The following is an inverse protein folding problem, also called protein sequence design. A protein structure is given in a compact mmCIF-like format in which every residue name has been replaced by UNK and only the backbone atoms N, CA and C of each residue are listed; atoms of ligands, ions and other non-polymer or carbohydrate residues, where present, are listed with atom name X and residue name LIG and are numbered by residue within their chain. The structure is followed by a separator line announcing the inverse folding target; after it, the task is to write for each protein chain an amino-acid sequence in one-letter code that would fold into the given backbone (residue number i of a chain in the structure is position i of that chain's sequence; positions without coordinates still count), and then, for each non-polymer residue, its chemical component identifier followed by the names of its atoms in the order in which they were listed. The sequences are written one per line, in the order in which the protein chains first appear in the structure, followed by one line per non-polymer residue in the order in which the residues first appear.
data_IF_791092282456
#
_entry.id   IF_791092282456
#
_cell.length_a   1.000
_cell.length_b   1.000
_cell.length_c   1.000
_cell.angle_alpha   90.00
_cell.angle_beta   90.00
_cell.angle_gamma   90.00
#
_symmetry.space_group_name_H-M   'P 1'
#
loop_
_entity.id
_entity.type
_entity.pdbx_description
1 polymer ?
#
# COMPACT_ATOMS: atom_id res chain seq x y z
N UNK A 1 -0.02 -43.25 -19.40
CA UNK A 1 -1.13 -42.16 -19.83
C UNK A 1 -0.52 -40.99 -18.96
N UNK A 2 0.45 -40.30 -19.14
CA UNK A 2 1.41 -39.07 -18.33
C UNK A 2 1.45 -38.06 -19.14
N UNK A 3 0.62 -37.42 -18.80
CA UNK A 3 1.35 -35.63 -18.76
C UNK A 3 0.25 -34.72 -19.19
N UNK A 4 -0.97 -34.75 -20.06
CA UNK A 4 -1.42 -33.80 -20.93
C UNK A 4 -3.04 -33.49 -20.37
N UNK A 5 -3.75 -34.29 -19.61
CA UNK A 5 -5.25 -34.40 -19.46
C UNK A 5 -5.48 -33.73 -18.40
N UNK A 6 -4.82 -33.22 -17.83
CA UNK A 6 -5.10 -32.29 -16.26
C UNK A 6 -4.74 -30.99 -16.44
N UNK A 7 -5.59 -30.07 -16.95
CA UNK A 7 -5.51 -29.20 -16.04
C UNK A 7 -5.69 -29.12 -14.92
N UNK A 8 -4.78 -28.57 -13.97
CA UNK A 8 -4.60 -28.92 -12.65
C UNK A 8 -5.50 -28.50 -11.98
N UNK A 9 -6.03 -29.12 -10.97
CA UNK A 9 -7.46 -29.22 -10.51
C UNK A 9 -7.55 -27.83 -9.64
N UNK A 10 -6.20 -27.56 -9.03
CA UNK A 10 -5.68 -27.02 -8.37
C UNK A 10 -6.06 -25.54 -9.44
N UNK A 11 -5.47 -24.83 -10.15
CA UNK A 11 -5.90 -24.19 -11.11
C UNK A 11 -6.98 -23.79 -11.60
N UNK A 12 -8.06 -24.51 -11.50
CA UNK A 12 -9.34 -24.47 -11.99
C UNK A 12 -10.33 -23.55 -11.05
N UNK A 13 -10.01 -24.55 -9.69
CA UNK A 13 -9.96 -24.12 -8.30
C UNK A 13 -10.12 -22.56 -7.80
N UNK A 14 -8.44 -22.03 -8.47
CA UNK A 14 -8.22 -21.01 -8.01
C UNK A 14 -8.63 -19.97 -9.49
N UNK A 15 -9.07 -20.20 -10.27
CA UNK A 15 -10.16 -19.42 -11.04
C UNK A 15 -11.56 -19.44 -10.60
N UNK A 16 -12.40 -20.42 -10.29
CA UNK A 16 -13.28 -20.41 -9.48
C UNK A 16 -13.49 -19.47 -8.60
N UNK A 17 -12.32 -19.65 -7.43
CA UNK A 17 -12.21 -18.90 -6.21
C UNK A 17 -12.51 -17.28 -6.58
N UNK A 18 -11.95 -16.99 -7.17
CA UNK A 18 -11.16 -15.18 -7.60
C UNK A 18 -12.45 -15.24 -8.82
N UNK A 19 -13.24 -15.80 -9.70
CA UNK A 19 -14.47 -15.51 -10.28
C UNK A 19 -15.35 -15.46 -9.20
N UNK A 20 -15.85 -15.98 -7.88
CA UNK A 20 -16.90 -16.08 -6.77
C UNK A 20 -16.36 -14.71 -6.22
N UNK A 21 -15.27 -14.35 -5.73
CA UNK A 21 -14.92 -13.03 -5.06
C UNK A 21 -15.57 -12.01 -6.19
N UNK A 22 -15.19 -11.88 -7.54
CA UNK A 22 -15.47 -10.49 -8.06
C UNK A 22 -16.84 -11.09 -8.06
N UNK A 23 -17.75 -11.66 -8.72
CA UNK A 23 -18.67 -11.49 -8.78
C UNK A 23 -20.06 -11.74 -7.47
N UNK A 24 -19.68 -12.12 -6.21
CA UNK A 24 -20.57 -11.46 -4.94
C UNK A 24 -19.98 -10.52 -4.19
N UNK A 25 -18.76 -10.26 -4.38
CA UNK A 25 -18.31 -9.04 -3.32
C UNK A 25 -17.47 -7.58 -4.23
N UNK A 26 -17.66 -7.91 -5.14
CA UNK A 26 -16.87 -7.57 -6.34
C UNK A 26 -15.02 -7.02 -6.31
N UNK A 27 -14.19 -7.96 -5.38
CA UNK A 27 -12.85 -7.62 -5.51
C UNK A 27 -12.54 -9.07 -6.62
N UNK A 28 -11.65 -7.87 -7.53
CA UNK A 28 -11.27 -8.43 -8.64
C UNK A 28 -9.47 -8.53 -8.48
N UNK A 29 -9.29 -10.36 -8.24
CA UNK A 29 -7.84 -10.13 -8.43
C UNK A 29 -7.19 -11.37 -9.76
N UNK A 30 -8.11 -11.00 -10.90
CA UNK A 30 -7.95 -11.91 -12.11
C UNK A 30 -6.08 -11.28 -12.77
N UNK A 31 -6.14 -10.12 -12.24
CA UNK A 31 -5.05 -9.35 -12.80
C UNK A 31 -3.41 -9.31 -11.58
N UNK A 32 -3.85 -10.04 -10.78
CA UNK A 32 -2.76 -10.64 -10.02
C UNK A 32 -1.85 -11.42 -10.20
N UNK A 33 -0.57 -11.28 -10.02
CA UNK A 33 0.28 -12.42 -9.96
C UNK A 33 0.02 -13.84 -9.56
N UNK A 34 -0.64 -14.96 -10.33
CA UNK A 34 -0.52 -16.05 -10.47
C UNK A 34 -0.27 -16.68 -8.84
N UNK A 35 1.51 -16.90 -9.19
CA UNK A 35 1.96 -17.91 -8.45
C UNK A 35 1.50 -17.18 -6.96
N UNK A 36 1.98 -15.80 -6.71
CA UNK A 36 2.08 -15.42 -5.64
C UNK A 36 0.29 -15.26 -4.98
N UNK A 37 -0.81 -15.03 -6.21
CA UNK A 37 -2.26 -15.63 -5.21
C UNK A 37 -2.49 -16.96 -4.68
N UNK A 38 -2.32 -18.17 -5.51
CA UNK A 38 -2.37 -19.27 -5.28
C UNK A 38 -2.10 -19.57 -3.84
N UNK A 39 -0.49 -18.89 -3.89
CA UNK A 39 -0.18 -19.07 -2.47
C UNK A 39 -0.71 -18.89 -1.62
N UNK A 40 -1.51 -17.53 -1.54
CA UNK A 40 -2.28 -17.12 -0.47
C UNK A 40 -3.55 -17.47 -0.30
N UNK A 41 -3.93 -18.11 -1.28
CA UNK A 41 -5.27 -18.99 -1.38
C UNK A 41 -4.86 -20.57 -0.76
N UNK A 42 -3.97 -20.88 -0.80
CA UNK A 42 -3.54 -22.08 0.00
C UNK A 42 -2.89 -22.02 1.16
N UNK A 43 -2.80 -21.00 1.86
CA UNK A 43 -2.72 -20.64 2.86
C UNK A 43 -3.82 -19.93 3.91
N UNK A 44 -5.00 -19.92 2.88
CA UNK A 44 -6.40 -19.34 3.47
C UNK A 44 -7.03 -20.93 3.71
N UNK A 45 -6.48 -21.45 2.96
CA UNK A 45 -7.17 -22.76 2.75
C UNK A 45 -6.93 -23.84 4.64
N UNK A 46 -5.35 -23.63 4.95
CA UNK A 46 -5.27 -24.22 5.90
C UNK A 46 -5.36 -23.26 6.88
N UNK A 47 -5.44 -22.03 7.34
CA UNK A 47 -6.08 -20.81 8.03
C UNK A 47 -7.71 -21.13 8.60
N UNK A 48 -8.54 -21.68 7.57
CA UNK A 48 -9.40 -22.18 7.46
C UNK A 48 -10.20 -23.34 8.04
N UNK A 49 -9.14 -23.87 7.99
CA UNK A 49 -9.24 -25.70 8.30
C UNK A 49 -9.86 -26.22 7.43
N UNK A 50 -10.23 -26.00 5.85
CA UNK A 50 -10.77 -26.44 4.84
C UNK A 50 -9.48 -27.05 3.90
N UNK A 51 -10.02 -28.53 3.45
CA UNK A 51 -8.97 -29.61 3.21
C UNK A 51 -9.19 -29.02 1.24
N UNK A 52 -9.51 -28.40 0.62
CA UNK A 52 -9.64 -27.87 -0.88
C UNK A 52 -9.91 -26.44 -1.19
N UNK A 53 -9.42 -25.89 -1.99
CA UNK A 53 -9.61 -24.38 -2.26
C UNK A 53 -11.16 -24.51 -2.63
N UNK A 54 -11.60 -25.57 -3.28
CA UNK A 54 -13.21 -25.75 -3.72
C UNK A 54 -14.25 -25.23 -2.24
N UNK A 55 -13.53 -26.19 -1.22
CA UNK A 55 -14.14 -25.81 0.29
C UNK A 55 -13.87 -24.33 0.81
N UNK A 56 -13.07 -23.78 0.50
CA UNK A 56 -12.89 -22.53 1.02
C UNK A 56 -13.95 -21.33 0.02
N UNK A 57 -14.03 -22.30 -1.36
CA UNK A 57 -14.95 -21.39 -2.17
C UNK A 57 -16.27 -21.41 -1.92
N UNK A 58 -17.05 -22.85 -1.76
CA UNK A 58 -17.80 -22.81 -0.56
C UNK A 58 -18.09 -21.85 0.42
N UNK A 59 -16.87 -21.75 1.69
CA UNK A 59 -17.10 -21.10 2.71
C UNK A 59 -17.54 -19.47 2.20
N UNK A 60 -16.56 -19.28 1.56
CA UNK A 60 -16.80 -17.87 0.93
C UNK A 60 -17.89 -17.29 0.02
N UNK A 61 -18.84 -18.26 0.06
CA UNK A 61 -20.35 -18.30 -0.66
C UNK A 61 -21.33 -18.62 0.16
N UNK A 62 -21.01 -18.76 1.25
CA UNK A 62 -21.96 -19.13 2.47
C UNK A 62 -22.19 -18.25 3.25
N UNK A 63 -20.51 -17.70 3.92
CA UNK A 63 -20.76 -17.14 5.00
C UNK A 63 -20.03 -15.92 4.77
N UNK A 64 -20.74 -14.63 4.43
CA UNK A 64 -20.00 -13.62 4.70
C UNK A 64 -19.36 -12.85 5.88
N UNK A 65 -19.68 -13.17 6.74
CA UNK A 65 -18.85 -12.72 7.98
C UNK A 65 -17.40 -12.85 7.66
N UNK A 66 -16.98 -14.31 7.34
CA UNK A 66 -15.77 -14.43 6.84
C UNK A 66 -15.13 -13.67 5.86
N UNK A 67 -15.48 -12.77 4.45
CA UNK A 67 -15.00 -12.09 3.64
C UNK A 67 -13.68 -11.31 3.96
N UNK A 68 -13.51 -10.44 5.41
CA UNK A 68 -12.90 -9.62 5.81
C UNK A 68 -11.66 -10.57 6.02
N UNK A 69 -11.47 -11.57 6.48
CA UNK A 69 -10.66 -12.94 7.11
C UNK A 69 -9.95 -13.15 5.26
N UNK A 70 -11.00 -13.09 4.62
CA UNK A 70 -10.49 -13.46 3.06
C UNK A 70 -9.63 -13.05 2.71
N UNK A 71 -9.90 -11.79 2.52
CA UNK A 71 -9.16 -10.37 1.80
C UNK A 71 -8.13 -10.19 2.70
N UNK A 72 -8.35 -10.00 3.91
CA UNK A 72 -6.84 -10.04 4.97
C UNK A 72 -5.59 -11.06 4.71
N UNK A 73 -6.21 -12.18 4.20
CA UNK A 73 -5.31 -13.07 3.57
C UNK A 73 -4.69 -13.49 2.57
N UNK A 74 -5.54 -12.51 1.69
CA UNK A 74 -5.10 -12.15 0.08
C UNK A 74 -4.59 -10.57 -0.13
N UNK A 75 -4.54 -9.88 1.02
CA UNK A 75 -3.12 -8.97 1.04
C UNK A 75 -2.00 -9.05 1.82
N UNK A 76 -1.59 -8.27 1.39
CA UNK A 76 0.00 -8.57 1.69
C UNK A 76 0.03 -7.54 3.61
N UNK A 77 0.09 -7.93 4.12
CA UNK A 77 0.05 -6.84 5.58
C UNK A 77 1.61 -6.36 6.18
N UNK A 78 2.44 -6.86 5.41
CA UNK A 78 3.86 -6.90 6.10
C UNK A 78 4.27 -5.44 5.44
N UNK A 79 4.38 -4.31 6.28
CA UNK A 79 4.70 -3.21 6.57
C UNK A 79 5.39 -3.06 7.59
N UNK A 80 6.28 -1.86 7.62
CA UNK A 80 7.38 -1.40 8.70
C UNK A 80 7.40 -0.03 8.67
N UNK A 81 7.95 0.54 10.13
CA UNK A 81 8.37 1.89 10.20
C UNK A 81 9.47 2.10 9.31
N UNK A 82 9.43 3.12 8.36
CA UNK A 82 10.45 3.49 7.70
C UNK A 82 11.17 2.71 6.76
N UNK A 83 10.39 2.12 6.32
CA UNK A 83 11.06 0.76 5.16
C UNK A 83 11.70 1.42 3.97
N UNK A 84 12.67 0.68 3.53
CA UNK A 84 14.12 1.89 2.71
C UNK A 84 14.43 3.06 3.40
N UNK A 85 14.68 3.86 4.38
CA UNK A 85 14.71 4.94 4.78
C UNK A 85 15.76 5.83 3.60
N UNK A 86 16.24 5.49 2.91
CA UNK A 86 16.94 5.83 1.80
C UNK A 86 15.75 6.52 1.08
N UNK A 87 14.46 5.68 0.88
CA UNK A 87 13.22 6.87 0.15
C UNK A 87 13.07 7.87 1.39
N UNK A 88 12.77 7.63 2.17
CA UNK A 88 12.27 8.60 3.12
C UNK A 88 13.29 9.83 2.88
N UNK A 89 14.22 9.59 3.13
CA UNK A 89 15.52 10.34 3.16
C UNK A 89 15.35 11.14 1.85
N UNK A 90 15.12 10.61 0.47
CA UNK A 90 15.33 11.18 -0.61
C UNK A 90 13.56 12.81 -0.44
N UNK A 91 12.43 11.99 -0.20
CA UNK A 91 11.31 12.36 -0.16
C UNK A 91 11.80 13.80 0.69
N UNK A 92 12.35 13.95 1.66
CA UNK A 92 12.64 14.91 2.81
C UNK A 92 13.73 15.42 2.36
N UNK A 93 14.48 15.46 1.19
CA UNK A 93 15.59 16.65 -0.03
C UNK A 93 14.87 16.98 -0.93
N UNK A 94 13.90 15.66 -1.99
CA UNK A 94 13.67 16.48 -3.03
C UNK A 94 12.00 16.60 -3.19
N UNK A 95 11.84 16.34 -2.41
CA UNK A 95 10.10 16.46 -2.36
C UNK A 95 9.42 17.77 -1.59
N UNK A 96 9.73 17.59 -0.26
CA UNK A 96 9.33 18.26 0.62
C UNK A 96 9.38 19.98 0.96
N UNK A 97 10.73 20.05 -0.08
CA UNK A 97 10.60 21.58 -0.19
C UNK A 97 9.94 21.99 -1.29
N UNK A 98 9.58 20.95 -2.23
CA UNK A 98 8.46 21.74 -3.11
C UNK A 98 7.11 21.73 -2.50
N UNK A 99 7.00 20.93 -1.62
CA UNK A 99 5.96 21.42 -0.83
C UNK A 99 5.84 22.13 0.06
N UNK A 100 6.20 23.01 0.54
CA UNK A 100 6.39 24.55 1.16
C UNK A 100 5.66 25.85 0.34
N UNK A 101 6.05 25.25 -0.84
CA UNK A 101 4.75 26.77 -1.74
C UNK A 101 3.54 26.39 -1.97
N UNK A 102 2.70 25.41 -1.24
CA UNK A 102 1.92 25.41 -1.61
C UNK A 102 1.26 25.35 -0.05
N UNK A 103 0.01 26.03 -0.16
CA UNK A 103 -1.05 26.79 1.43
C UNK A 103 -1.72 25.42 1.95
N UNK A 104 -2.09 24.30 1.17
CA UNK A 104 -2.43 23.03 1.14
C UNK A 104 -1.80 22.19 0.61
N UNK A 105 -1.06 20.72 1.08
CA UNK A 105 -0.64 19.31 0.15
C UNK A 105 -1.73 18.55 0.71
N UNK A 106 -2.14 18.18 -0.40
CA UNK A 106 -2.63 16.49 -0.29
C UNK A 106 -1.50 15.55 -0.40
N UNK A 107 -1.54 14.73 0.36
CA UNK A 107 -0.48 13.28 0.04
C UNK A 107 -1.55 11.90 -0.11
N UNK A 108 -1.53 10.77 -1.44
CA UNK A 108 -2.06 10.00 -1.34
C UNK A 108 -0.89 8.86 -1.12
N UNK A 109 -0.93 7.51 -0.13
CA UNK A 109 -0.69 6.76 0.36
C UNK A 109 -1.72 5.65 -0.27
N UNK A 110 -1.06 5.12 -1.15
CA UNK A 110 -1.85 3.84 -2.01
C UNK A 110 -1.56 2.58 -1.49
N UNK A 111 -1.86 1.88 -0.89
CA UNK A 111 -1.71 0.33 -0.06
C UNK A 111 -0.97 0.31 0.71
N UNK A 112 -1.71 1.08 2.12
CA UNK A 112 -1.07 1.46 3.56
C UNK A 112 -0.97 0.91 4.23
N UNK A 113 -1.36 -0.72 3.92
CA UNK A 113 -1.34 -1.76 4.50
C UNK A 113 -1.60 -1.48 6.15
N UNK A 114 -0.84 -1.93 7.49
CA UNK A 114 -1.57 -1.32 8.62
C UNK A 114 -1.04 0.09 9.27
N UNK A 115 -0.39 0.66 8.66
CA UNK A 115 -0.68 2.13 8.60
C UNK A 115 1.08 2.91 9.12
N UNK A 116 2.08 1.79 9.05
CA UNK A 116 3.56 1.94 9.75
C UNK A 116 4.39 3.16 8.42
N UNK A 117 4.23 2.85 7.35
CA UNK A 117 4.43 3.77 6.35
C UNK A 117 3.75 4.92 6.48
N UNK A 118 2.66 4.78 6.40
CA UNK A 118 1.86 6.81 6.51
C UNK A 118 2.42 7.52 7.58
N UNK A 119 2.59 6.38 8.90
CA UNK A 119 2.65 7.30 10.40
C UNK A 119 4.24 7.66 10.26
N UNK A 120 5.10 6.98 9.31
CA UNK A 120 6.75 7.45 8.92
C UNK A 120 6.42 8.87 8.16
N UNK A 121 5.92 8.47 7.25
CA UNK A 121 5.59 9.91 6.86
C UNK A 121 5.11 11.07 7.44
N UNK A 122 4.27 10.81 8.21
CA UNK A 122 3.59 12.10 9.18
C UNK A 122 4.51 12.18 10.07
N UNK A 123 5.54 11.72 10.59
CA UNK A 123 6.43 12.16 11.56
C UNK A 123 7.33 13.01 10.76
N UNK A 124 7.78 12.17 9.73
CA UNK A 124 8.66 13.18 8.98
C UNK A 124 8.32 14.70 8.59
N UNK A 125 7.46 14.80 8.34
CA UNK A 125 6.55 15.86 7.58
C UNK A 125 6.20 16.63 9.33
N UNK A 126 5.82 16.57 9.91
CA UNK A 126 6.09 17.38 11.50
C UNK A 126 7.09 17.68 11.43
N UNK A 127 8.16 17.03 11.34
CA UNK A 127 9.56 17.68 12.12
C UNK A 127 10.16 18.90 10.56
N UNK A 128 9.60 19.03 9.30
CA UNK A 128 9.56 19.61 8.30
C UNK A 128 8.45 20.68 8.44
N UNK A 129 8.17 20.70 9.28
CA UNK A 129 6.61 21.73 9.79
C UNK A 129 6.03 21.36 8.43
N UNK A 130 5.48 20.76 7.66
CA UNK A 130 4.66 20.89 6.73
C UNK A 130 3.01 20.24 7.25
N UNK A 131 3.18 19.58 8.03
CA UNK A 131 2.23 18.64 8.58
C UNK A 131 0.83 19.49 8.76
N UNK A 132 0.65 20.14 9.64
CA UNK A 132 0.06 21.16 10.27
C UNK A 132 -0.98 21.37 8.49
N UNK A 133 -0.57 21.79 7.07
CA UNK A 133 -1.05 22.12 6.36
C UNK A 133 -1.06 20.81 4.50
N UNK A 134 -0.95 19.64 5.63
CA UNK A 134 -0.82 18.90 4.92
C UNK A 134 -2.05 17.37 5.34
N UNK A 135 -2.90 16.97 4.21
CA UNK A 135 -3.71 15.81 4.43
C UNK A 135 -3.13 14.87 3.92
N UNK A 136 -3.42 13.54 4.66
CA UNK A 136 -2.58 12.21 4.16
C UNK A 136 -4.38 11.64 4.00
N UNK A 137 -4.00 11.08 2.98
CA UNK A 137 -5.26 10.07 2.65
C UNK A 137 -4.30 8.53 2.58
N UNK A 138 -4.74 7.82 3.28
CA UNK A 138 -3.95 6.76 3.18
C UNK A 138 -5.58 5.10 3.01
N UNK A 139 -4.87 4.56 1.94
CA UNK A 139 -6.11 3.74 1.45
C UNK A 139 -5.62 2.23 1.41
N UNK A 140 -6.16 1.29 1.67
CA UNK A 140 -6.22 -0.11 1.13
C UNK A 140 -7.39 -0.67 0.65
N UNK A 141 -7.10 -2.25 0.07
CA UNK A 141 -8.13 -2.95 0.02
C UNK A 141 -9.10 -4.13 0.92
N UNK A 142 -7.65 -4.02 2.17
CA UNK A 142 -8.05 -4.79 3.66
C UNK A 142 -8.87 -3.53 4.67
N UNK A 143 -10.25 -4.00 5.01
CA UNK A 143 -10.50 -3.33 6.15
C UNK A 143 -10.31 -3.75 7.48
N UNK A 144 -9.53 -4.84 7.86
CA UNK A 144 -8.57 -5.13 8.74
C UNK A 144 -7.55 -4.55 8.81
N UNK A 145 -6.99 -4.08 7.50
CA UNK A 145 -5.41 -3.58 7.75
C UNK A 145 -5.86 -2.11 8.16
N UNK A 146 -6.63 -1.55 7.23
CA UNK A 146 -7.40 -0.14 7.36
C UNK A 146 -7.68 0.25 9.44
N UNK A 147 -8.23 -0.73 9.48
CA UNK A 147 -8.87 -0.51 11.22
C UNK A 147 -7.69 -0.60 12.18
N UNK A 148 -6.51 -1.32 11.79
CA UNK A 148 -5.69 -1.86 12.77
C UNK A 148 -4.68 0.28 12.58
N UNK A 149 -4.56 0.39 11.21
CA UNK A 149 -3.53 1.61 11.19
C UNK A 149 -4.54 2.66 11.51
N UNK A 150 -5.69 2.86 11.55
CA UNK A 150 -6.84 3.82 11.93
C UNK A 150 -6.32 3.70 13.62
N UNK A 151 -6.25 2.30 14.28
CA UNK A 151 -6.04 2.62 16.24
C UNK A 151 -4.51 2.74 15.93
N UNK A 152 -3.91 2.66 15.44
CA UNK A 152 -2.63 3.66 15.73
C UNK A 152 -1.67 2.42 16.75
N UNK A 153 -2.38 1.51 17.09
CA UNK A 153 -1.39 0.67 17.99
C UNK A 153 -0.55 -0.85 17.61
N UNK A 154 0.85 -0.69 17.92
CA UNK A 154 1.60 -1.60 17.21
C UNK A 154 2.35 -2.34 18.06
N UNK A 155 3.06 -3.10 17.82
CA UNK A 155 4.01 -4.45 18.63
C UNK A 155 5.45 -3.42 19.24
N UNK A 156 5.59 -2.93 20.66
CA UNK A 156 6.31 -1.85 21.07
C UNK A 156 7.90 -2.27 20.55
N UNK A 157 8.28 -3.53 20.27
CA UNK A 157 9.33 -4.37 19.42
C UNK A 157 9.62 -3.45 17.81
N UNK A 158 8.61 -3.00 17.07
CA UNK A 158 8.76 -3.06 15.64
C UNK A 158 8.85 -1.41 15.56
N UNK A 159 8.92 -0.43 16.60
CA UNK A 159 8.73 0.86 17.08
C UNK A 159 10.58 1.19 17.23
N UNK A 160 10.95 0.25 18.23
CA UNK A 160 12.25 0.45 18.58
C UNK A 160 13.19 -0.03 17.73
N UNK A 161 13.03 -1.10 16.95
CA UNK A 161 13.76 -1.86 15.47
C UNK A 161 13.50 -0.99 14.47
N UNK A 162 12.49 -0.14 14.77
CA UNK A 162 12.58 1.17 13.69
C UNK A 162 13.80 2.77 13.56
N UNK A 163 13.95 2.44 15.35
CA UNK A 163 15.11 3.79 15.41
C UNK A 163 16.08 4.08 14.54
N UNK A 164 16.74 3.30 14.34
CA UNK A 164 18.20 2.93 12.87
C UNK A 164 17.31 3.55 11.57
N UNK A 165 16.68 2.71 11.32
CA UNK A 165 15.57 3.38 9.88
C UNK A 165 15.14 5.02 10.20
N UNK A 166 14.56 5.13 11.25
CA UNK A 166 14.16 6.53 11.68
C UNK A 166 15.14 7.30 11.38
N UNK A 167 16.20 7.56 12.13
CA UNK A 167 17.95 8.18 11.63
C UNK A 167 18.37 8.22 9.99
N UNK A 168 18.19 6.70 9.92
CA UNK A 168 18.61 7.07 8.10
C UNK A 168 17.87 7.63 7.39
N UNK A 169 15.96 8.12 7.68
CA UNK A 169 15.75 8.21 7.03
C UNK A 169 15.61 9.65 6.94
N UNK A 170 16.71 10.65 8.07
CA UNK A 170 16.49 12.16 8.22
C UNK A 170 15.85 12.65 9.16
N UNK A 171 15.37 11.70 10.40
CA UNK A 171 14.88 12.30 11.45
C UNK A 171 15.79 12.69 11.96
N UNK A 172 15.02 14.31 13.03
CA UNK A 172 15.72 14.60 13.42
C UNK A 172 15.75 15.11 15.22
N UNK A 173 15.09 14.02 15.46
CA UNK A 173 14.53 14.37 17.33
C UNK A 173 14.86 13.00 17.43
N UNK A 174 13.87 12.25 18.94
CA UNK A 174 13.98 10.91 19.10
C UNK A 174 12.57 10.34 18.64
N UNK A 175 12.78 9.27 17.94
CA UNK A 175 11.27 8.56 17.86
C UNK A 175 10.57 8.13 18.57
N UNK A 176 11.08 8.26 19.72
CA UNK A 176 10.08 8.30 21.39
C UNK A 176 9.38 9.38 21.63
N UNK A 177 9.37 10.62 20.91
CA UNK A 177 8.35 11.55 20.90
C UNK A 177 7.27 11.82 20.09
N UNK A 178 7.06 10.27 19.16
CA UNK A 178 6.33 10.23 18.46
C UNK A 178 5.22 9.25 18.54
N UNK A 179 5.31 8.58 19.77
CA UNK A 179 4.58 7.77 20.35
C UNK A 179 4.60 7.30 21.99
N UNK A 180 3.55 6.62 22.49
CA UNK A 180 3.59 6.25 23.68
C UNK A 180 3.72 4.68 23.97
N UNK A 181 4.68 4.62 24.63
CA UNK A 181 4.68 2.67 25.26
C UNK A 181 4.22 2.27 26.06
N UNK A 182 3.01 1.25 26.91
CA UNK A 182 2.82 0.65 27.65
C UNK A 182 2.89 -0.98 27.47
N UNK A 183 3.89 -1.43 28.04
CA UNK A 183 4.00 -3.31 28.49
C UNK A 183 4.39 -3.10 26.57
N UNK A 184 3.71 -4.41 26.23
CA UNK A 184 4.32 -4.67 24.92
C UNK A 184 3.72 -4.51 23.50
N UNK A 185 3.17 -3.36 23.85
CA UNK A 185 2.54 -2.47 22.91
C UNK A 185 3.11 -0.20 22.97
N UNK A 186 2.90 -0.19 21.64
CA UNK A 186 3.22 1.31 21.07
C UNK A 186 1.86 2.04 20.57
N UNK A 187 1.15 3.08 21.26
CA UNK A 187 0.77 4.00 20.49
C UNK A 187 0.97 5.17 20.01
N UNK A 188 1.01 5.15 18.74
CA UNK A 188 1.22 6.67 17.96
C UNK A 188 0.80 7.62 18.38
N UNK A 189 0.97 9.07 18.78
CA UNK A 189 0.38 10.19 19.24
C UNK A 189 -0.76 10.39 18.35
N UNK A 190 -1.90 10.69 19.25
CA UNK A 190 -2.82 11.39 18.32
C UNK A 190 -2.90 12.67 17.90
N UNK A 191 -1.45 13.49 18.11
CA UNK A 191 -1.45 14.35 16.87
C UNK A 191 -0.91 14.07 15.71
N UNK A 192 -0.53 12.90 15.10
CA UNK A 192 0.07 12.30 13.86
C UNK A 192 -0.92 12.07 13.42
N UNK A 193 -2.40 11.72 14.31
CA UNK A 193 -3.25 10.60 13.50
C UNK A 193 -4.12 11.91 12.96
N UNK A 194 -4.42 13.04 13.05
CA UNK A 194 -5.53 13.87 13.31
C UNK A 194 -5.86 14.65 11.48
N UNK A 195 -4.50 14.27 10.88
CA UNK A 195 -4.19 15.02 9.58
C UNK A 195 -4.91 13.86 8.24
N UNK A 196 -4.66 12.23 8.79
CA UNK A 196 -4.95 10.93 8.30
C UNK A 196 -6.28 10.92 8.08
N UNK A 197 -6.82 10.31 6.85
CA UNK A 197 -7.91 10.05 6.42
C UNK A 197 -8.01 8.34 5.82
N UNK A 198 -8.37 7.24 6.89
CA UNK A 198 -8.07 5.76 6.21
C UNK A 198 -9.26 6.00 5.72
N UNK A 199 -9.18 5.26 4.06
CA UNK A 199 -10.41 4.27 3.48
C UNK A 199 -9.94 3.42 2.57
N UNK A 200 -11.20 2.59 2.47
CA UNK A 200 -11.07 1.68 1.43
C UNK A 200 -10.95 2.22 0.06
N UNK A 201 -10.25 1.40 -0.96
CA UNK A 201 -9.93 1.81 -2.28
C UNK A 201 -9.06 0.56 -2.73
N UNK A 202 -9.72 0.47 -3.94
CA UNK A 202 -9.27 -1.01 -4.89
C UNK A 202 -8.47 -0.13 -6.31
N UNK A 203 -7.51 -1.17 -6.57
CA UNK A 203 -6.29 -0.38 -7.16
C UNK A 203 -6.83 -0.53 -8.77
N UNK A 204 -7.43 -1.67 -8.47
CA UNK A 204 -8.10 -2.61 -9.91
C UNK A 204 -9.53 -1.90 -10.05
N UNK A 205 -10.67 -1.52 -9.72
CA UNK A 205 -11.38 -0.91 -9.68
C UNK A 205 -11.91 0.14 -9.84
N UNK A 206 -11.11 0.93 -8.87
CA UNK A 206 -11.68 2.37 -8.29
C UNK A 206 -10.87 3.27 -9.37
N UNK A 207 -11.76 4.41 -9.91
CA UNK A 207 -10.75 5.88 -10.12
C UNK A 207 -10.10 6.40 -9.03
N UNK A 208 -9.44 7.26 -9.93
CA UNK A 208 -9.26 8.86 -9.27
C UNK A 208 -9.41 9.38 -7.80
N UNK A 209 -8.56 8.72 -6.62
CA UNK A 209 -9.06 8.72 -5.47
C UNK A 209 -8.75 10.32 -4.90
N UNK A 210 -8.45 11.51 -5.11
CA UNK A 210 -7.76 12.43 -5.03
C UNK A 210 -6.94 13.36 -5.73
N UNK A 211 -7.00 14.19 -5.57
CA UNK A 211 -5.74 15.59 -6.36
C UNK A 211 -4.40 15.35 -5.34
N UNK A 212 -3.61 15.10 -5.29
CA UNK A 212 -2.46 14.27 -4.71
C UNK A 212 -1.09 15.56 -5.15
N UNK A 213 0.09 15.81 -4.52
CA UNK A 213 0.88 16.46 -4.78
C UNK A 213 2.06 15.77 -4.87
N UNK A 214 1.46 14.22 -4.05
CA UNK A 214 2.31 13.46 -3.66
C UNK A 214 1.56 12.01 -3.81
N UNK A 215 1.85 11.17 -4.51
CA UNK A 215 1.66 9.94 -3.99
C UNK A 215 2.20 8.46 -3.91
N UNK A 216 2.22 8.31 -3.20
CA UNK A 216 3.50 6.58 -2.43
C UNK A 216 2.05 5.82 -2.53
N UNK A 217 2.74 4.35 -3.93
CA UNK A 217 2.67 3.20 -3.95
C UNK A 217 3.68 2.56 -3.79
N UNK A 218 3.96 1.66 -2.50
CA UNK A 218 5.40 0.96 -2.59
C UNK A 218 4.77 -0.55 -2.14
N UNK A 219 5.66 -1.35 -3.01
CA UNK A 219 5.41 -2.39 -2.47
C UNK A 219 4.02 -3.51 -2.59
N UNK A 220 3.56 -2.55 -3.98
CA UNK A 220 1.99 -3.21 -4.42
C UNK A 220 1.90 -3.43 -5.40
N UNK A 221 2.57 -2.59 -6.32
CA UNK A 221 2.48 -2.85 -7.52
C UNK A 221 3.09 -4.22 -7.96
N UNK A 222 3.95 -4.99 -6.96
CA UNK A 222 5.01 -6.53 -7.63
C UNK A 222 4.01 -7.17 -7.42
N UNK A 223 2.85 -6.81 -6.93
CA UNK A 223 2.04 -8.43 -7.07
C UNK A 223 0.92 -7.98 -7.88
N UNK A 224 1.11 -7.13 -8.93
CA UNK A 224 -0.32 -6.84 -10.50
C UNK A 224 0.67 -7.29 -11.54
N UNK A 225 -0.25 -7.93 -12.72
CA UNK A 225 0.24 -8.32 -14.00
C UNK A 225 0.21 -7.17 -14.65
N UNK A 226 1.32 -6.73 -15.53
CA UNK A 226 1.68 -5.25 -16.09
C UNK A 226 0.62 -4.58 -17.17
N UNK A 227 -0.54 -5.30 -17.14
CA UNK A 227 -1.54 -4.53 -17.43
C UNK A 227 -2.34 -3.90 -16.88
N UNK A 228 -2.34 -4.44 -15.24
CA UNK A 228 -2.95 -3.84 -13.92
C UNK A 228 -2.07 -2.53 -13.04
N UNK A 229 -0.51 -2.78 -13.32
CA UNK A 229 0.37 -2.52 -12.90
C UNK A 229 0.39 -0.59 -13.97
N UNK A 230 0.12 -1.02 -15.27
CA UNK A 230 -0.16 0.46 -16.12
C UNK A 230 -1.15 1.16 -15.70
N UNK A 231 -2.74 0.41 -15.82
CA UNK A 231 -3.80 1.09 -15.22
C UNK A 231 -3.43 1.99 -13.89
N UNK A 232 -2.84 1.03 -12.54
CA UNK A 232 -2.84 1.97 -11.61
C UNK A 232 -1.73 3.16 -11.56
N UNK A 233 -0.98 3.31 -12.42
CA UNK A 233 0.28 4.06 -12.82
C UNK A 233 -0.60 5.23 -13.56
N UNK A 234 -1.38 4.87 -14.94
CA UNK A 234 -2.02 5.85 -15.38
C UNK A 234 -3.20 6.63 -14.05
N UNK A 235 -3.66 5.84 -13.48
CA UNK A 235 -4.51 6.50 -12.59
C UNK A 235 -3.59 7.26 -11.44
N UNK A 236 -2.61 6.99 -10.76
CA UNK A 236 -1.48 8.01 -10.17
C UNK A 236 -1.26 9.12 -10.99
N UNK A 237 -1.01 8.86 -12.45
CA UNK A 237 -0.54 10.24 -13.25
C UNK A 237 -1.86 11.58 -13.32
N UNK A 238 -2.99 10.62 -13.09
CA UNK A 238 -4.19 11.55 -13.65
C UNK A 238 -4.88 11.93 -12.25
N UNK A 239 -4.17 11.19 -11.07
CA UNK A 239 -4.52 11.80 -9.50
C UNK A 239 -3.54 13.12 -9.45
N UNK A 240 -2.58 12.84 -9.97
CA UNK A 240 -1.03 14.07 -9.08
C UNK A 240 -2.01 15.84 -10.04
N UNK A 241 -1.38 16.30 -9.09
CA UNK A 241 -1.66 17.68 -9.83
C UNK A 241 -0.38 18.03 -10.63
N UNK A 242 -0.13 19.07 -11.50
CA UNK A 242 0.97 19.29 -12.11
C UNK A 242 2.44 19.78 -11.71
N UNK A 243 3.26 18.73 -12.13
CA UNK A 243 4.57 18.69 -11.26
C UNK A 243 4.45 17.99 -10.38
N UNK A 244 3.50 17.54 -9.80
CA UNK A 244 3.32 16.54 -8.19
C UNK A 244 4.41 15.14 -8.58
N UNK A 245 4.74 14.65 -7.63
CA UNK A 245 5.55 13.70 -7.47
C UNK A 245 4.20 12.13 -6.98
N UNK A 246 5.39 10.86 -8.16
CA UNK A 246 5.37 9.79 -7.60
C UNK A 246 6.45 9.07 -7.04
N UNK A 247 6.21 8.00 -5.87
CA UNK A 247 7.09 7.40 -5.03
C UNK A 247 6.76 5.83 -4.86
N UNK A 248 7.55 4.61 -6.01
CA UNK A 248 7.27 3.86 -5.92
C UNK A 248 8.25 3.07 -5.04
N UNK A 249 7.82 1.83 -5.00
CA UNK A 249 8.64 1.13 -3.91
C UNK A 249 10.33 0.64 -5.00
N UNK A 250 11.08 -0.11 -3.84
CA UNK A 250 12.48 0.16 -4.73
C UNK A 250 12.48 -1.29 -6.16
N UNK A 251 11.37 -2.20 -5.97
CA UNK A 251 11.50 -3.23 -6.70
C UNK A 251 10.63 -3.01 -8.05
N UNK A 252 9.97 -1.94 -8.00
CA UNK A 252 9.02 -1.18 -8.71
C UNK A 252 9.82 -0.06 -9.67
N UNK A 253 9.06 -0.44 -10.95
CA UNK A 253 10.03 1.30 -11.44
C UNK A 253 8.92 0.89 -12.64
N UNK A 254 8.65 2.49 -13.78
CA UNK A 254 8.19 2.92 -14.64
C UNK A 254 8.56 2.62 -15.76
N UNK A 255 9.95 1.16 -15.96
CA UNK A 255 10.32 1.23 -16.92
C UNK A 255 9.41 0.77 -18.35
N UNK A 256 8.96 0.13 -18.13
CA UNK A 256 7.95 -1.31 -19.45
C UNK A 256 6.87 -0.37 -18.86
N UNK A 257 6.18 0.61 -18.40
CA UNK A 257 4.84 1.49 -18.56
C UNK A 257 4.63 2.38 -19.34
N UNK A 258 3.64 2.47 -20.52
CA UNK A 258 3.71 3.42 -21.87
C UNK A 258 3.40 4.99 -20.78
N UNK A 259 3.00 4.48 -19.42
CA UNK A 259 2.83 5.45 -18.69
C UNK A 259 4.10 6.56 -18.35
N UNK A 260 5.13 5.78 -18.33
CA UNK A 260 6.67 6.12 -18.18
C UNK A 260 6.65 7.72 -18.89
N UNK A 261 6.23 7.83 -20.35
CA UNK A 261 6.43 9.18 -20.76
C UNK A 261 6.43 10.27 -20.46
N UNK A 262 4.90 10.32 -19.03
CA UNK A 262 4.16 11.31 -18.36
C UNK A 262 5.47 11.63 -17.58
N UNK A 263 6.10 10.73 -17.01
CA UNK A 263 6.79 11.09 -15.57
C UNK A 263 8.51 11.78 -15.97
N UNK A 264 9.00 12.13 -15.46
CA UNK A 264 10.66 12.68 -15.51
C UNK A 264 11.11 11.94 -14.06
N UNK A 265 12.42 11.43 -14.17
CA UNK A 265 13.03 10.63 -13.38
C UNK A 265 13.57 11.72 -11.88
N UNK A 266 13.19 11.91 -11.21
CA UNK A 266 13.89 12.31 -10.00
C UNK A 266 15.00 11.80 -9.20
N UNK A 267 14.45 10.41 -9.08
CA UNK A 267 15.91 9.68 -8.03
C UNK A 267 16.09 8.04 -8.41
N UNK A 268 16.44 7.21 -9.81
CA UNK A 268 16.47 6.31 -9.61
C UNK A 268 16.17 5.20 -8.80
N UNK A 269 17.47 5.56 -7.99
CA UNK A 269 17.84 4.44 -7.06
C UNK A 269 16.71 4.64 -6.16
N UNK A 270 15.52 5.31 -5.39
CA UNK A 270 14.46 5.43 -4.63
C UNK A 270 13.72 5.17 -5.41
N UNK A 271 13.16 5.19 -6.75
CA UNK A 271 12.21 5.31 -7.49
C UNK A 271 11.15 6.33 -7.52
N UNK A 272 11.90 7.53 -7.32
CA UNK A 272 11.03 8.70 -7.45
C UNK A 272 11.24 9.25 -8.34
N UNK A 273 9.72 10.44 -9.07
CA UNK A 273 9.37 10.38 -10.28
C UNK A 273 8.31 11.69 -9.95
N UNK A 274 8.62 12.38 -11.39
CA UNK A 274 7.52 13.75 -11.49
C UNK A 274 7.16 13.94 -12.43
N UNK A 275 5.65 14.28 -12.37
CA UNK A 275 4.74 14.42 -13.09
C UNK A 275 5.13 15.56 -14.38
N UNK A 276 5.35 14.77 -15.55
CA UNK A 276 5.68 16.11 -16.28
C UNK A 276 4.32 17.48 -16.58
N UNK A 277 4.71 18.62 -16.89
CA UNK A 277 4.13 19.59 -17.20
C UNK A 277 3.64 19.29 -18.82
N UNK A 278 2.25 19.08 -18.87
CA UNK A 278 1.43 19.37 -20.41
C UNK A 278 1.65 20.39 -20.86
N UNK A 279 2.80 20.53 -21.93
CA UNK A 279 2.84 22.04 -23.01
C UNK A 279 1.61 21.83 -24.01
#
# INVERSE_FOLDING_TARGET
MTGEGAEDIEAIEVDLFVEALRRRYGYDFRQYNRASLTRRIRNLVTTFGTGTIGQLTDTLLHDAARLPEVISGLSVPVSEFFRDPASFACLRRDVFPALVSYPQVNIWQAGCARGEEVYSLAILLTEAGLYERTRIYATDISPDSLSRAAAGIFPARDLRDSAERYRNAGGTHSLSDYYHSRYEFSKIDTQLMRNITFAEHNLVTDGVFCEAHLILCRNVLIYFTNPLQNRAIGMFADSLVRTGFLCLGARENLEFSPERQRFQIVNAATQLYRLKPIY
#
